data_IF_053173483440
#
_entry.id   IF_053173483440
#
_cell.length_a   1.000
_cell.length_b   1.000
_cell.length_c   1.000
_cell.angle_alpha   90.00
_cell.angle_beta   90.00
_cell.angle_gamma   90.00
#
_symmetry.space_group_name_H-M   'P 1'
#
loop_
_entity.id
_entity.type
_entity.pdbx_description
1 polymer ?
#
# COMPACT_ATOMS: atom_id res chain seq x y z
N UNK A 1 69.26 -29.12 25.91
CA UNK A 1 68.74 -27.54 25.38
C UNK A 1 67.99 -27.55 24.42
N UNK A 2 66.26 -27.02 24.76
CA UNK A 2 65.41 -26.95 23.75
C UNK A 2 64.95 -25.97 23.10
N UNK A 3 64.29 -26.74 22.08
CA UNK A 3 64.66 -26.38 20.48
C UNK A 3 63.64 -24.69 20.46
N UNK A 4 64.24 -24.13 19.35
CA UNK A 4 64.03 -22.97 19.21
C UNK A 4 62.40 -22.57 18.60
N UNK A 5 61.53 -21.46 19.22
CA UNK A 5 60.33 -20.95 19.17
C UNK A 5 60.23 -20.75 17.38
N UNK A 6 59.29 -21.36 16.69
CA UNK A 6 58.59 -21.22 15.49
C UNK A 6 57.22 -20.59 16.03
N UNK A 7 56.98 -19.82 15.49
CA UNK A 7 55.39 -19.24 15.37
C UNK A 7 55.37 -17.68 14.47
N UNK A 8 55.13 -17.60 13.40
CA UNK A 8 54.51 -17.12 12.58
C UNK A 8 53.66 -17.63 11.62
N UNK A 9 52.87 -17.68 10.76
CA UNK A 9 52.04 -16.47 11.03
C UNK A 9 50.62 -17.31 10.74
N UNK A 10 49.82 -17.17 11.40
CA UNK A 10 48.20 -17.41 11.37
C UNK A 10 47.14 -16.79 10.33
N UNK A 11 47.15 -16.87 9.13
CA UNK A 11 46.11 -16.79 8.26
C UNK A 11 44.89 -16.38 8.99
N UNK A 12 44.63 -14.72 9.24
CA UNK A 12 43.63 -14.46 9.58
C UNK A 12 42.76 -14.00 8.12
N UNK A 13 41.97 -14.92 7.79
CA UNK A 13 40.68 -15.08 7.01
C UNK A 13 39.69 -14.17 7.61
N UNK A 14 39.20 -13.06 7.58
CA UNK A 14 38.24 -12.40 8.42
C UNK A 14 37.23 -12.75 6.95
N UNK A 15 36.39 -13.88 7.32
CA UNK A 15 35.34 -13.81 6.23
C UNK A 15 34.38 -12.94 6.64
N UNK A 16 34.26 -11.58 6.21
CA UNK A 16 33.05 -10.46 5.88
C UNK A 16 31.80 -10.96 6.15
N UNK A 17 31.36 -11.46 6.83
CA UNK A 17 30.00 -11.80 6.57
C UNK A 17 29.09 -10.99 6.42
N UNK A 18 29.07 -10.57 4.71
CA UNK A 18 28.03 -9.59 4.58
C UNK A 18 27.26 -9.87 5.07
N UNK A 19 25.84 -9.41 6.09
CA UNK A 19 24.19 -9.51 6.29
C UNK A 19 24.27 -8.81 5.17
N UNK A 20 24.12 -9.50 4.32
CA UNK A 20 23.15 -8.49 2.89
C UNK A 20 21.84 -8.92 3.64
N UNK A 21 21.55 -7.80 4.00
CA UNK A 21 19.97 -7.40 4.58
C UNK A 21 19.66 -7.34 2.76
N UNK A 22 19.14 -8.65 2.73
CA UNK A 22 17.96 -8.79 1.70
C UNK A 22 17.27 -7.38 2.24
N UNK A 23 16.74 -6.41 2.35
CA UNK A 23 15.56 -5.56 2.41
C UNK A 23 14.34 -6.33 1.77
N UNK A 24 13.81 -7.53 2.52
CA UNK A 24 12.92 -8.25 2.16
C UNK A 24 11.45 -7.26 1.67
N UNK A 25 11.78 -6.86 0.39
CA UNK A 25 10.79 -6.18 -0.14
C UNK A 25 9.15 -6.82 0.51
N UNK A 26 8.89 -5.97 1.36
CA UNK A 26 7.77 -6.02 2.26
C UNK A 26 6.78 -5.75 1.17
N UNK A 27 5.64 -6.94 0.90
CA UNK A 27 4.40 -7.00 0.01
C UNK A 27 4.31 -5.47 -0.15
N UNK A 28 3.89 -4.98 -1.00
CA UNK A 28 3.49 -2.99 -1.24
C UNK A 28 3.45 -3.43 -2.55
N UNK A 29 1.94 -2.60 -2.48
CA UNK A 29 0.92 -2.44 -3.83
C UNK A 29 1.78 -1.27 -4.00
N UNK A 30 2.14 -1.03 -5.51
CA UNK A 30 2.81 0.08 -5.70
C UNK A 30 1.96 2.13 -5.40
N UNK A 31 2.84 2.88 -5.02
CA UNK A 31 1.82 3.80 -4.99
C UNK A 31 1.46 4.37 -6.04
N UNK A 32 1.73 4.20 -7.38
CA UNK A 32 1.06 4.39 -8.98
C UNK A 32 -0.20 3.99 -9.05
N UNK A 33 -0.23 2.61 -8.34
CA UNK A 33 -1.54 1.70 -8.69
C UNK A 33 -2.55 2.09 -7.78
N UNK A 34 -2.29 2.09 -6.08
CA UNK A 34 -2.69 2.08 -5.20
C UNK A 34 -3.25 4.08 -6.14
N UNK A 35 -2.97 4.76 -6.02
CA UNK A 35 -3.49 6.02 -6.13
C UNK A 35 -4.63 5.50 -7.80
N UNK A 36 -4.22 5.35 -8.62
CA UNK A 36 -4.96 4.67 -9.51
C UNK A 36 -6.25 3.89 -9.27
N UNK A 37 -6.55 2.88 -8.30
CA UNK A 37 -7.04 2.46 -7.66
C UNK A 37 -7.95 3.39 -7.08
N UNK A 38 -7.56 4.67 -6.25
CA UNK A 38 -7.88 5.31 -5.42
C UNK A 38 -8.96 6.09 -6.22
N UNK A 39 -8.77 6.76 -7.72
CA UNK A 39 -9.37 7.72 -8.34
C UNK A 39 -10.43 6.77 -8.77
N UNK A 40 -10.31 5.60 -9.46
CA UNK A 40 -11.46 4.65 -9.67
C UNK A 40 -12.30 4.18 -9.00
N UNK A 41 -12.14 4.18 -7.26
CA UNK A 41 -12.87 3.88 -6.56
C UNK A 41 -13.68 5.48 -5.85
N UNK A 42 -13.35 6.49 -6.03
CA UNK A 42 -13.58 7.36 -5.98
C UNK A 42 -14.74 7.89 -7.16
N UNK A 43 -14.15 7.35 -8.42
CA UNK A 43 -15.38 7.71 -9.45
C UNK A 43 -16.85 6.80 -9.21
N UNK A 44 -16.18 5.55 -8.89
CA UNK A 44 -17.44 4.53 -9.29
C UNK A 44 -18.08 4.82 -7.54
N UNK A 45 -17.83 5.35 -6.87
CA UNK A 45 -18.54 5.85 -5.21
C UNK A 45 -18.28 4.34 -4.50
N UNK A 46 -17.53 3.61 -4.74
CA UNK A 46 -16.41 2.39 -3.91
C UNK A 46 -16.07 3.41 -2.60
N UNK A 47 -15.30 4.79 -2.91
CA UNK A 47 -14.94 5.50 -1.95
C UNK A 47 -15.22 6.07 -1.51
N UNK A 48 -15.97 6.40 -0.37
CA UNK A 48 -17.10 7.00 0.06
C UNK A 48 -16.76 8.85 0.22
N UNK A 49 -15.52 9.09 1.20
CA UNK A 49 -14.73 9.86 1.37
C UNK A 49 -13.12 9.90 0.88
N UNK A 50 -12.67 11.12 0.21
CA UNK A 50 -10.86 10.84 -0.27
C UNK A 50 -11.21 12.24 0.59
N UNK A 51 -9.80 11.88 1.80
CA UNK A 51 -9.15 12.85 2.77
C UNK A 51 -7.63 12.66 2.03
N UNK A 52 -7.33 14.14 2.06
CA UNK A 52 -6.29 14.88 1.73
C UNK A 52 -5.03 15.06 2.94
N UNK A 53 -5.07 14.29 4.12
CA UNK A 53 -4.22 14.34 5.22
C UNK A 53 -2.69 13.72 5.21
N UNK A 54 -2.37 13.84 6.24
CA UNK A 54 -0.95 13.14 6.54
C UNK A 54 -0.99 11.64 6.15
N UNK A 55 -2.09 10.87 6.51
CA UNK A 55 -2.44 9.87 5.45
C UNK A 55 -3.50 9.93 4.75
N UNK A 56 -3.13 9.22 3.21
CA UNK A 56 -4.37 9.33 2.22
C UNK A 56 -5.49 8.53 1.91
N UNK A 57 -6.86 8.52 2.39
CA UNK A 57 -8.11 8.06 3.21
C UNK A 57 -8.95 7.93 2.01
N UNK A 58 -9.51 6.63 1.79
CA UNK A 58 -10.52 6.34 1.12
C UNK A 58 -11.56 5.34 2.32
N UNK A 59 -12.64 6.55 2.51
CA UNK A 59 -13.21 5.54 3.47
C UNK A 59 -14.42 4.89 2.66
N UNK A 60 -14.49 3.53 2.94
CA UNK A 60 -15.06 2.34 2.98
C UNK A 60 -16.43 2.52 3.42
N UNK A 61 -16.70 2.50 4.37
CA UNK A 61 -17.89 2.11 5.56
C UNK A 61 -17.66 2.69 6.64
N UNK A 62 -18.19 3.63 7.21
CA UNK A 62 -18.59 4.04 8.35
C UNK A 62 -19.06 3.54 9.55
N UNK A 63 -19.76 1.91 9.48
CA UNK A 63 -20.74 1.52 10.74
C UNK A 63 -20.31 -0.09 9.89
N UNK A 64 -19.22 -0.34 10.53
CA UNK A 64 -17.72 -0.28 10.79
C UNK A 64 -17.09 0.96 10.20
N UNK A 65 -16.29 1.53 10.74
CA UNK A 65 -15.44 2.69 10.55
C UNK A 65 -14.19 1.59 9.56
N UNK A 66 -14.24 1.71 8.20
CA UNK A 66 -13.58 0.99 7.52
C UNK A 66 -12.77 1.95 6.37
N UNK A 67 -11.15 2.10 6.69
CA UNK A 67 -10.94 3.04 5.49
C UNK A 67 -9.45 1.87 4.86
N UNK A 68 -9.55 2.31 3.65
CA UNK A 68 -8.41 2.37 3.04
C UNK A 68 -7.38 3.12 3.22
N UNK A 69 -5.76 3.40 3.28
CA UNK A 69 -5.33 4.23 3.51
C UNK A 69 -3.75 3.67 3.32
N UNK A 70 -3.09 4.71 2.52
CA UNK A 70 -1.81 4.57 2.28
C UNK A 70 -1.22 5.88 1.82
N UNK A 71 0.48 6.11 2.00
CA UNK A 71 0.80 7.58 1.88
C UNK A 71 2.44 6.99 1.25
N UNK A 72 3.12 8.07 0.27
CA UNK A 72 4.25 7.66 0.10
C UNK A 72 5.29 6.85 0.87
N UNK A 73 4.99 7.29 2.19
CA UNK A 73 5.75 6.32 3.80
C UNK A 73 4.95 4.92 3.98
N UNK A 74 4.39 4.82 3.88
CA UNK A 74 3.12 3.57 4.30
C UNK A 74 2.36 3.10 3.56
N UNK A 75 2.58 1.53 3.50
CA UNK A 75 2.33 0.44 2.33
C UNK A 75 0.29 0.63 2.51
N UNK A 76 -0.19 0.12 1.68
CA UNK A 76 -1.69 0.23 1.60
C UNK A 76 -2.31 -0.77 2.32
N UNK A 77 -3.12 -0.22 3.31
CA UNK A 77 -3.55 -1.17 4.34
C UNK A 77 -5.14 -0.73 4.79
N UNK A 78 -5.83 -1.74 5.28
CA UNK A 78 -7.43 -1.56 5.57
C UNK A 78 -7.38 -1.38 6.93
N UNK A 79 -7.77 -0.36 7.50
CA UNK A 79 -8.20 -0.16 8.96
C UNK A 79 -9.50 -0.22 9.28
N UNK A 80 -9.56 -0.42 10.44
CA UNK A 80 -10.97 -1.29 10.80
C UNK A 80 -10.60 -0.43 12.64
N UNK A 81 -11.76 0.48 12.49
CA UNK A 81 -12.27 1.24 13.48
C UNK A 81 -13.63 0.54 14.30
N UNK A 82 -13.98 0.45 15.47
CA UNK A 82 -14.90 0.53 16.23
C UNK A 82 -15.07 0.83 17.90
N UNK A 83 -16.11 1.04 18.45
CA UNK A 83 -16.01 1.82 19.82
C UNK A 83 -14.88 1.32 20.43
N UNK A 84 -14.72 -0.06 20.18
CA UNK A 84 -13.63 -1.08 21.22
C UNK A 84 -12.49 -1.90 20.97
N UNK A 85 -12.29 -1.28 19.59
CA UNK A 85 -11.18 -1.71 18.97
C UNK A 85 -10.43 -1.01 17.76
N UNK A 86 -8.91 -0.86 17.41
CA UNK A 86 -8.35 -0.58 16.15
C UNK A 86 -7.66 -1.25 15.82
N UNK A 87 -7.37 -1.34 14.57
CA UNK A 87 -6.33 -2.52 13.94
C UNK A 87 -6.12 -2.43 12.44
N UNK A 88 -4.99 -2.59 12.02
CA UNK A 88 -5.22 -2.76 10.12
C UNK A 88 -4.43 -4.29 10.30
N UNK A 89 -4.71 -3.85 8.60
CA UNK A 89 -3.98 -5.29 7.94
C UNK A 89 -3.66 -4.65 6.78
N UNK A 90 -2.33 -4.99 6.32
CA UNK A 90 -1.13 -4.43 5.06
C UNK A 90 -2.31 -5.52 3.82
N UNK A 91 -2.60 -4.60 2.53
CA UNK A 91 -2.65 -5.38 1.48
C UNK A 91 -1.28 -5.67 0.60
N UNK A 92 -1.37 -6.33 -0.56
CA UNK A 92 -0.19 -6.87 -1.06
C UNK A 92 -0.88 -7.44 -2.59
N UNK A 93 -0.07 -7.41 -3.39
CA UNK A 93 -0.43 -7.88 -5.03
C UNK A 93 -0.89 -6.92 -5.77
N UNK A 94 -1.63 -7.20 -6.80
CA UNK A 94 -1.83 -6.00 -8.15
C UNK A 94 -3.18 -6.00 -8.35
N UNK A 95 -3.53 -4.35 -8.51
CA UNK A 95 -4.96 -4.44 -9.09
C UNK A 95 -5.02 -4.19 -10.50
N UNK A 96 -5.91 -4.22 -10.89
CA UNK A 96 -7.49 -5.25 -10.73
C UNK A 96 -7.05 -6.38 -10.42
N UNK A 97 -8.23 -7.39 -9.58
CA UNK A 97 -8.60 -8.25 -9.44
C UNK A 97 -7.33 -9.42 -8.70
N UNK A 98 -6.56 -9.25 -8.64
CA UNK A 98 -4.99 -9.92 -7.31
C UNK A 98 -4.33 -9.08 -6.29
N UNK A 99 -5.27 -8.00 -5.44
CA UNK A 99 -5.01 -7.79 -3.92
C UNK A 99 -5.54 -9.08 -3.51
N UNK A 100 -4.64 -9.22 -2.66
CA UNK A 100 -4.73 -10.09 -0.99
C UNK A 100 -4.28 -9.36 -0.19
N UNK A 101 -3.94 -10.22 1.21
CA UNK A 101 -3.94 -9.86 2.63
C UNK A 101 -2.24 -10.35 2.61
N UNK A 102 -1.30 -9.02 2.88
CA UNK A 102 -0.01 -9.68 3.00
C UNK A 102 0.37 -10.64 3.74
N UNK A 103 1.61 -11.13 3.73
CA UNK A 103 1.89 -12.35 4.20
C UNK A 103 1.96 -11.75 5.90
N UNK A 104 1.71 -12.80 6.77
CA UNK A 104 1.77 -12.40 8.27
C UNK A 104 0.43 -11.42 8.75
N UNK A 105 -0.01 -10.79 7.98
CA UNK A 105 -1.05 -9.94 8.19
C UNK A 105 -2.19 -10.77 8.81
N UNK A 106 -3.27 -9.90 9.47
CA UNK A 106 -4.73 -10.61 10.47
C UNK A 106 -5.26 -10.15 8.95
N UNK A 107 -6.16 -11.96 8.54
CA UNK A 107 -7.43 -11.66 7.73
C UNK A 107 -8.72 -10.96 8.11
N UNK A 108 -8.60 -11.12 9.59
CA UNK A 108 -9.98 -10.26 10.15
C UNK A 108 -9.20 -9.31 11.40
N UNK A 109 -9.92 -8.23 11.00
CA UNK A 109 -9.47 -7.19 12.27
C UNK A 109 -11.20 -6.70 13.22
N UNK A 110 -10.72 -6.32 14.30
CA UNK A 110 -11.69 -6.07 14.97
C UNK A 110 -13.14 -6.87 14.51
N UNK A 111 -13.18 -8.05 14.75
CA UNK A 111 -14.03 -9.33 14.59
C UNK A 111 -14.69 -8.74 12.95
N UNK A 112 -13.74 -8.49 12.10
CA UNK A 112 -14.17 -7.86 10.98
C UNK A 112 -13.96 -8.73 9.96
N UNK A 113 -14.19 -9.67 9.02
CA UNK A 113 -13.37 -10.28 7.82
C UNK A 113 -13.14 -9.14 6.67
N UNK A 114 -12.07 -8.82 7.26
CA UNK A 114 -11.76 -8.10 5.91
C UNK A 114 -11.00 -8.27 4.55
N UNK A 115 -10.71 -9.59 4.40
CA UNK A 115 -10.28 -10.35 3.22
C UNK A 115 -11.46 -10.69 2.30
N UNK A 116 -12.97 -10.94 2.93
CA UNK A 116 -14.01 -11.75 2.22
C UNK A 116 -14.89 -10.11 2.00
N UNK A 117 -14.73 -9.14 2.79
CA UNK A 117 -15.64 -8.21 3.01
C UNK A 117 -15.68 -7.12 2.22
N UNK A 118 -13.98 -7.02 2.16
CA UNK A 118 -13.61 -5.07 1.79
C UNK A 118 -12.29 -5.56 0.55
N UNK A 119 -11.47 -6.87 0.74
CA UNK A 119 -10.63 -7.27 -0.40
C UNK A 119 -11.33 -7.73 -1.57
N UNK A 120 -12.40 -8.51 -1.72
CA UNK A 120 -12.82 -8.70 -2.79
C UNK A 120 -13.62 -7.58 -3.32
N UNK A 121 -14.37 -6.81 -2.76
CA UNK A 121 -14.60 -5.05 -3.28
C UNK A 121 -13.90 -4.43 -4.11
N UNK A 122 -12.56 -4.42 -3.47
CA UNK A 122 -11.73 -3.65 -4.33
C UNK A 122 -11.09 -4.69 -5.45
N UNK A 123 -11.14 -5.72 -5.38
CA UNK A 123 -11.06 -6.90 -6.55
C UNK A 123 -11.97 -7.01 -7.90
N UNK A 124 -13.14 -6.31 -6.61
CA UNK A 124 -14.24 -6.46 -8.21
C UNK A 124 -14.33 -5.16 -8.74
N UNK A 125 -13.73 -4.29 -7.98
CA UNK A 125 -13.55 -2.70 -8.35
C UNK A 125 -13.42 -2.68 -9.94
N UNK A 126 -13.84 -2.37 -11.14
CA UNK A 126 -13.20 -2.60 -12.78
C UNK A 126 -12.23 -1.50 -12.67
N UNK A 127 -11.40 -1.49 -13.51
CA UNK A 127 -10.10 -0.30 -14.09
C UNK A 127 -10.92 0.49 -15.28
N UNK A 128 -11.93 1.14 -14.61
CA UNK A 128 -12.95 2.43 -15.54
C UNK A 128 -11.65 2.98 -16.57
N UNK A 129 -10.89 3.69 -15.52
CA UNK A 129 -9.54 4.37 -16.27
C UNK A 129 -8.39 4.05 -15.64
N UNK A 130 -7.71 3.55 -16.77
CA UNK A 130 -6.31 3.47 -16.60
C UNK A 130 -5.28 4.48 -16.33
N UNK A 131 -5.72 5.54 -16.42
CA UNK A 131 -4.31 6.70 -16.18
C UNK A 131 -4.82 7.73 -14.64
N UNK A 132 -4.05 7.20 -14.05
CA UNK A 132 -4.03 7.78 -12.70
C UNK A 132 -4.64 9.23 -12.54
N UNK A 133 -4.31 10.01 -13.21
CA UNK A 133 -4.74 11.60 -13.41
C UNK A 133 -6.11 11.84 -14.16
N UNK A 134 -6.12 11.19 -14.63
CA UNK A 134 -7.59 11.18 -15.74
C UNK A 134 -8.53 10.96 -14.70
N UNK A 135 -8.36 9.56 -14.02
CA UNK A 135 -9.64 8.95 -13.10
C UNK A 135 -9.97 9.78 -11.71
N UNK A 136 -9.34 11.00 -11.18
CA UNK A 136 -9.48 11.72 -10.34
C UNK A 136 -10.08 12.68 -11.05
N UNK A 137 -9.68 13.30 -12.35
CA UNK A 137 -10.32 14.47 -13.04
C UNK A 137 -11.65 13.93 -13.52
N UNK A 138 -11.79 12.53 -13.77
CA UNK A 138 -13.63 12.08 -13.99
C UNK A 138 -14.02 12.03 -12.34
N UNK A 139 -13.51 11.66 -11.80
CA UNK A 139 -14.11 11.63 -10.29
C UNK A 139 -14.70 13.66 -9.90
N UNK A 140 -13.76 14.04 -9.91
CA UNK A 140 -13.83 15.44 -9.91
C UNK A 140 -15.38 15.77 -11.00
N UNK A 141 -15.19 15.70 -12.25
CA UNK A 141 -16.08 16.19 -13.19
C UNK A 141 -17.72 15.49 -13.03
N UNK A 142 -17.69 14.75 -12.10
CA UNK A 142 -18.76 13.80 -11.48
C UNK A 142 -19.01 14.39 -10.47
N UNK A 143 -18.64 15.44 -10.00
CA UNK A 143 -18.99 15.79 -8.26
C UNK A 143 -18.49 14.62 -7.04
N UNK A 144 -17.98 13.58 -7.19
CA UNK A 144 -17.70 12.62 -6.31
C UNK A 144 -16.71 13.38 -5.46
N UNK A 145 -15.80 14.10 -5.80
CA UNK A 145 -14.59 14.94 -4.97
C UNK A 145 -14.81 16.02 -5.21
N UNK A 146 -14.14 16.87 -4.64
CA UNK A 146 -14.15 18.43 -4.62
C UNK A 146 -12.52 19.10 -5.73
N UNK A 147 -12.35 20.28 -5.95
CA UNK A 147 -11.55 20.40 -7.20
C UNK A 147 -10.35 20.47 -6.10
N UNK A 148 -9.84 21.18 -4.79
CA UNK A 148 -8.74 20.69 -3.68
C UNK A 148 -8.51 19.18 -3.86
N UNK A 149 -9.06 18.39 -3.61
CA UNK A 149 -8.50 16.72 -3.53
C UNK A 149 -8.38 15.99 -4.74
N UNK A 150 -9.03 16.52 -5.75
CA UNK A 150 -8.39 16.05 -7.03
C UNK A 150 -7.19 17.04 -7.44
N UNK A 151 -7.05 18.06 -7.16
CA UNK A 151 -5.54 18.70 -7.72
C UNK A 151 -4.58 18.22 -6.87
N UNK A 152 -4.52 17.46 -5.35
CA UNK A 152 -3.63 17.16 -4.85
C UNK A 152 -3.34 15.65 -5.29
N UNK A 153 -4.80 14.62 -5.62
CA UNK A 153 -3.83 13.52 -6.49
C UNK A 153 -3.31 13.25 -7.58
N UNK A 154 -3.92 13.94 -8.14
CA UNK A 154 -3.36 14.35 -9.79
C UNK A 154 -1.54 15.09 -9.56
N UNK A 155 -1.60 15.48 -8.53
CA UNK A 155 0.09 15.92 -8.11
C UNK A 155 0.66 14.63 -7.78
N UNK A 156 0.16 13.74 -6.69
CA UNK A 156 0.77 12.44 -6.44
C UNK A 156 1.25 11.68 -7.33
N UNK A 157 -0.07 11.34 -8.37
CA UNK A 157 0.30 10.67 -9.83
C UNK A 157 1.45 11.36 -10.54
N UNK A 158 1.90 12.56 -10.78
CA UNK A 158 2.72 12.81 -11.43
C UNK A 158 4.24 13.16 -10.62
N UNK A 159 3.76 13.06 -9.19
CA UNK A 159 4.76 12.35 -8.75
C UNK A 159 5.84 11.09 -8.57
N UNK A 160 4.66 10.48 -8.73
CA UNK A 160 4.70 8.97 -9.00
C UNK A 160 4.74 8.36 -10.22
N UNK A 161 4.82 8.66 -11.33
CA UNK A 161 4.81 7.77 -12.58
C UNK A 161 4.91 6.28 -12.79
N UNK A 162 3.89 5.99 -13.92
CA UNK A 162 3.86 4.53 -14.25
C UNK A 162 5.61 4.03 -14.70
N UNK A 163 6.14 3.23 -14.17
CA UNK A 163 7.31 1.96 -14.50
C UNK A 163 7.72 2.31 -16.36
N UNK A 164 8.87 2.92 -16.53
CA UNK A 164 9.61 3.19 -17.95
C UNK A 164 9.21 1.55 -18.31
N UNK A 165 8.30 1.36 -19.59
CA UNK A 165 8.39 -0.01 -20.16
C UNK A 165 9.54 0.15 -20.90
N UNK A 166 10.93 -1.13 -20.71
CA UNK A 166 12.16 -1.46 -20.88
C UNK A 166 11.71 -1.93 -22.25
#
# INVERSE_FOLDING_TARGET
MSRMKKISEFVLLFSAFSCSYASETLADVATREALTLYGNAALSGLCRHLGINKQWVCELSDDPDIDLTFNAATALHITVRTPTCEGNSVLDGEWPANFGIATGQPKKVCNVEIYKNYVDRLNAQPEIIPECENSFQAAFLMHRINAQTAKFYIQQCMANPAPLKL
#
